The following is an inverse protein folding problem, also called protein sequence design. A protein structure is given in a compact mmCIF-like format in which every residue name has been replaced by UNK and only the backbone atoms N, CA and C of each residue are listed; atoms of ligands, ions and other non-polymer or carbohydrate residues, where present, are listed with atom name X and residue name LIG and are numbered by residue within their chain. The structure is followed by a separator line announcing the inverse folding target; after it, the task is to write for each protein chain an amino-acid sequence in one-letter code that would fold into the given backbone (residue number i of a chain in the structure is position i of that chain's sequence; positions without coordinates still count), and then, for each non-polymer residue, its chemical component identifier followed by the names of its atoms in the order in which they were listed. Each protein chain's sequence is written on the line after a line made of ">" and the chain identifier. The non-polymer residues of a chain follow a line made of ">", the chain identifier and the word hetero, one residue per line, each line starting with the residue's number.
data_IF_282241046357
#
_entry.id   IF_282241046357
#
_cell.length_a   1.000
_cell.length_b   1.000
_cell.length_c   1.000
_cell.angle_alpha   90.00
_cell.angle_beta   90.00
_cell.angle_gamma   90.00
#
_symmetry.space_group_name_H-M   'P 1'
#
loop_
_entity.id
_entity.type
_entity.pdbx_description
1 polymer ?
#
# COMPACT_ATOMS: atom_id res chain seq x y z
N UNK A 1 -5.87 0.49 19.27
CA UNK A 1 -6.63 1.98 19.08
C UNK A 1 -6.13 2.61 20.05
N UNK A 2 -6.27 2.36 21.25
CA UNK A 2 -6.31 3.01 22.59
C UNK A 2 -4.40 3.46 22.87
N UNK A 3 -3.78 2.66 22.55
CA UNK A 3 -2.21 2.84 22.69
C UNK A 3 -1.91 3.92 21.32
N UNK A 4 -2.39 3.86 20.50
CA UNK A 4 -2.07 4.58 18.79
C UNK A 4 -3.06 5.79 19.28
N UNK A 5 -3.83 5.94 19.84
CA UNK A 5 -4.44 7.82 20.22
C UNK A 5 -3.56 8.11 21.38
N UNK A 6 -3.15 7.21 21.99
CA UNK A 6 -1.96 7.96 23.26
C UNK A 6 -0.87 8.70 22.62
N UNK A 7 0.14 7.82 21.39
CA UNK A 7 1.26 7.95 20.94
C UNK A 7 0.66 9.20 19.78
N UNK A 8 -0.24 9.45 19.20
CA UNK A 8 -0.90 10.34 18.43
C UNK A 8 -1.02 12.03 19.85
N UNK A 9 -1.84 11.78 20.64
CA UNK A 9 -1.78 12.73 21.60
C UNK A 9 -0.70 12.71 21.90
N UNK A 10 0.33 12.23 22.24
CA UNK A 10 1.98 12.55 22.59
C UNK A 10 2.63 13.40 21.63
N UNK A 11 2.31 13.01 20.29
CA UNK A 11 3.35 13.71 19.01
C UNK A 11 2.73 15.26 19.08
N UNK A 12 1.14 15.27 19.34
CA UNK A 12 0.60 16.92 19.20
C UNK A 12 1.61 17.76 20.30
N UNK A 13 2.28 17.27 20.86
CA UNK A 13 2.70 18.19 21.74
C UNK A 13 4.21 17.99 21.86
N UNK A 14 5.14 17.03 21.23
CA UNK A 14 6.43 16.81 20.80
C UNK A 14 6.91 17.77 19.79
N UNK A 15 8.14 18.52 20.12
CA UNK A 15 8.70 19.67 18.98
C UNK A 15 9.96 19.14 18.71
N UNK A 16 10.55 17.96 19.22
CA UNK A 16 11.44 16.87 18.97
C UNK A 16 11.65 16.16 18.03
N UNK A 17 12.20 16.17 16.32
CA UNK A 17 11.70 15.60 15.44
C UNK A 17 11.90 13.91 15.86
N UNK A 18 12.71 13.50 16.67
CA UNK A 18 13.22 12.01 16.97
C UNK A 18 12.04 11.45 17.47
N UNK A 19 11.57 12.33 18.77
CA UNK A 19 10.75 11.67 19.66
C UNK A 19 9.09 12.04 19.14
N UNK A 20 9.24 12.54 18.06
CA UNK A 20 7.91 12.80 17.01
C UNK A 20 8.15 11.87 16.08
N UNK A 21 8.92 11.44 15.33
CA UNK A 21 9.19 10.02 14.17
C UNK A 21 8.62 8.90 15.23
N UNK A 22 9.39 8.68 16.53
CA UNK A 22 9.15 7.45 17.03
C UNK A 22 7.86 7.36 17.81
N UNK A 23 7.13 8.46 18.04
CA UNK A 23 5.40 8.39 18.52
C UNK A 23 4.55 8.42 17.38
N UNK A 24 5.04 8.93 16.05
CA UNK A 24 4.19 8.07 14.83
C UNK A 24 4.32 6.80 14.29
N UNK A 25 5.53 6.38 14.80
CA UNK A 25 5.77 4.85 13.88
C UNK A 25 5.46 3.89 15.50
N UNK A 26 5.20 4.33 16.31
CA UNK A 26 4.54 3.48 17.44
C UNK A 26 2.96 3.07 17.10
N UNK A 27 2.38 4.43 16.85
CA UNK A 27 1.44 4.58 16.65
C UNK A 27 0.67 4.11 15.42
N UNK A 28 1.29 4.11 14.35
CA UNK A 28 1.55 3.24 13.11
C UNK A 28 1.61 1.40 12.95
N UNK A 29 2.51 0.73 13.93
CA UNK A 29 2.77 -0.47 14.53
C UNK A 29 1.36 -1.12 14.90
N UNK A 30 0.75 0.18 15.99
CA UNK A 30 -0.68 -0.55 16.71
C UNK A 30 -1.88 -0.43 15.50
N UNK A 31 -1.47 0.23 14.57
CA UNK A 31 -2.77 0.66 13.55
C UNK A 31 -2.50 -0.83 12.40
N UNK A 32 -1.42 -1.12 12.47
CA UNK A 32 -0.98 -2.14 11.02
C UNK A 32 -1.52 -3.88 11.76
N UNK A 33 -1.82 -3.92 13.17
CA UNK A 33 -2.70 -4.91 13.45
C UNK A 33 -4.09 -5.00 13.56
N UNK A 34 -4.35 -4.03 13.34
CA UNK A 34 -6.17 -3.99 12.75
C UNK A 34 -6.92 -4.47 11.66
N UNK A 35 -6.28 -4.71 10.59
CA UNK A 35 -7.37 -5.25 9.25
C UNK A 35 -6.90 -6.62 10.05
N UNK A 36 -5.89 -7.43 10.25
CA UNK A 36 -6.00 -8.85 10.70
C UNK A 36 -7.04 -9.35 11.66
N UNK A 37 -7.04 -8.36 12.84
CA UNK A 37 -8.48 -8.66 13.30
C UNK A 37 -9.99 -8.49 12.59
N UNK A 38 -9.81 -7.11 12.06
CA UNK A 38 -10.90 -6.99 11.39
C UNK A 38 -11.60 -8.13 9.97
N UNK A 39 -11.10 -9.18 9.47
CA UNK A 39 -11.04 -10.24 8.65
C UNK A 39 -12.01 -10.89 9.90
N UNK A 40 -11.37 -11.42 10.80
CA UNK A 40 -11.84 -12.28 11.76
C UNK A 40 -13.46 -11.87 12.21
N UNK A 41 -13.33 -10.45 12.37
CA UNK A 41 -14.48 -9.80 13.03
C UNK A 41 -15.89 -9.90 12.13
N UNK A 42 -15.25 -9.54 10.77
CA UNK A 42 -16.31 -9.89 9.39
C UNK A 42 -16.89 -10.70 8.98
N UNK A 43 -16.00 -12.38 9.35
CA UNK A 43 -16.06 -13.63 8.81
C UNK A 43 -17.01 -14.06 10.13
N UNK A 44 -16.97 -13.92 11.21
CA UNK A 44 -18.18 -13.95 12.66
C UNK A 44 -19.41 -13.43 12.43
N UNK A 45 -19.58 -12.48 12.52
CA UNK A 45 -20.25 -11.27 12.67
C UNK A 45 -21.69 -11.08 11.27
N UNK A 46 -20.62 -11.46 10.13
CA UNK A 46 -21.16 -11.19 8.60
C UNK A 46 -21.39 -12.76 7.66
N UNK A 47 -22.30 -12.80 7.37
CA UNK A 47 -22.94 -14.27 6.48
C UNK A 47 -21.88 -14.15 5.30
N UNK A 48 -21.94 -15.02 4.92
CA UNK A 48 -21.00 -15.08 3.37
C UNK A 48 -21.48 -14.35 2.27
N UNK A 49 -22.81 -13.98 2.31
CA UNK A 49 -23.53 -13.39 0.85
C UNK A 49 -23.29 -12.11 0.91
N UNK A 50 -23.04 -11.31 2.03
CA UNK A 50 -23.47 -10.36 2.73
C UNK A 50 -21.91 -9.25 2.51
N UNK A 51 -20.93 -10.06 3.74
CA UNK A 51 -19.62 -9.74 3.73
C UNK A 51 -19.22 -8.85 2.90
N UNK A 52 -19.30 -9.36 1.54
CA UNK A 52 -18.24 -8.89 0.77
C UNK A 52 -19.00 -7.42 0.06
N UNK A 53 -20.11 -7.42 0.23
CA UNK A 53 -21.00 -6.03 0.12
C UNK A 53 -20.64 -5.04 1.13
N UNK A 54 -20.92 -5.49 2.84
CA UNK A 54 -20.30 -4.75 3.27
C UNK A 54 -19.15 -4.51 3.53
N UNK A 55 -18.20 -4.98 3.20
CA UNK A 55 -16.81 -4.73 3.04
C UNK A 55 -16.56 -3.96 1.92
N UNK A 56 -16.68 -3.55 1.10
CA UNK A 56 -16.96 -2.57 0.04
C UNK A 56 -17.51 -1.42 0.59
N UNK A 57 -18.61 -1.01 1.27
CA UNK A 57 -19.34 -0.31 1.21
C UNK A 57 -18.44 0.62 2.60
N UNK A 58 -17.61 -0.24 3.54
CA UNK A 58 -16.59 0.31 4.43
C UNK A 58 -15.23 0.75 4.17
N UNK A 59 -15.10 0.34 2.43
CA UNK A 59 -13.81 0.76 2.27
C UNK A 59 -14.42 2.27 1.34
N UNK A 60 -15.47 2.33 0.67
CA UNK A 60 -15.93 3.50 -0.08
C UNK A 60 -15.93 4.44 1.06
N UNK A 61 -16.40 4.29 2.01
CA UNK A 61 -16.88 5.08 3.29
C UNK A 61 -15.78 5.56 3.99
N UNK A 62 -14.69 5.10 3.76
CA UNK A 62 -13.37 5.05 4.68
C UNK A 62 -12.57 5.66 3.43
N UNK A 63 -12.39 5.79 2.03
CA UNK A 63 -11.80 6.25 1.38
C UNK A 63 -12.67 7.74 1.15
N UNK A 64 -13.67 8.05 1.48
CA UNK A 64 -14.37 9.10 1.13
C UNK A 64 -14.00 10.08 2.22
N UNK A 65 -14.19 9.35 3.29
CA UNK A 65 -13.92 10.15 5.30
C UNK A 65 -12.13 10.60 4.79
N UNK A 66 -11.54 10.14 4.34
CA UNK A 66 -10.19 10.01 4.05
C UNK A 66 -9.94 10.99 3.30
N UNK A 67 -10.48 11.25 2.32
CA UNK A 67 -10.61 11.99 1.05
C UNK A 67 -11.00 13.76 1.93
N UNK A 68 -12.03 14.01 2.20
CA UNK A 68 -12.56 15.06 3.27
C UNK A 68 -11.89 15.44 3.93
N UNK A 69 -11.12 14.79 5.05
CA UNK A 69 -10.19 14.84 6.41
C UNK A 69 -9.05 15.30 5.39
N UNK A 70 -8.32 14.50 4.65
CA UNK A 70 -6.95 15.35 4.06
C UNK A 70 -6.88 16.56 3.24
N UNK A 71 -7.97 17.02 2.47
CA UNK A 71 -8.64 18.09 2.13
C UNK A 71 -8.86 18.98 2.88
N UNK A 72 -9.70 18.74 3.72
CA UNK A 72 -9.55 19.75 5.09
C UNK A 72 -8.77 20.50 5.56
N UNK A 73 -7.66 19.40 5.95
CA UNK A 73 -6.35 19.10 6.85
C UNK A 73 -5.37 19.93 6.27
N UNK A 74 -5.56 19.27 4.94
CA UNK A 74 -4.37 20.92 3.82
C UNK A 74 -4.95 21.98 4.11
N UNK A 75 -5.99 22.16 3.74
CA UNK A 75 -6.55 23.77 3.37
C UNK A 75 -6.18 24.53 5.16
N UNK A 76 -6.19 23.94 6.23
CA UNK A 76 -6.31 24.45 7.22
C UNK A 76 -4.62 24.45 7.75
N UNK A 77 -3.85 23.50 7.29
CA UNK A 77 -2.46 23.68 7.26
C UNK A 77 -1.69 24.74 6.79
N UNK A 78 -2.68 25.46 5.41
CA UNK A 78 -2.24 26.14 5.00
C UNK A 78 -2.47 27.78 5.46
N UNK A 79 -3.46 27.74 6.59
CA UNK A 79 -3.83 29.40 7.28
C UNK A 79 -2.41 29.20 7.79
N UNK A 80 -2.79 30.46 8.27
CA UNK A 80 -1.32 31.18 8.92
C UNK A 80 -1.32 31.22 10.70
N UNK A 81 -2.30 30.71 11.35
CA UNK A 81 -2.68 30.04 12.58
C UNK A 81 -2.35 29.19 13.15
N UNK A 82 -2.39 28.14 11.45
CA UNK A 82 -2.03 26.86 11.92
C UNK A 82 -1.42 26.34 13.20
N UNK A 83 -2.02 24.98 14.01
CA UNK A 83 -1.40 24.15 14.92
C UNK A 83 -1.55 22.89 14.56
N UNK A 84 -0.11 22.33 13.77
CA UNK A 84 0.02 20.81 13.80
C UNK A 84 -0.58 19.73 14.69
N UNK A 85 -0.25 20.35 16.00
CA UNK A 85 -0.18 19.35 17.31
C UNK A 85 -2.16 19.76 16.43
N UNK A 86 -2.97 20.45 16.69
CA UNK A 86 -4.68 19.90 16.16
C UNK A 86 -4.78 18.45 15.23
N UNK A 87 -4.24 18.66 14.24
CA UNK A 87 -4.35 17.41 13.57
C UNK A 87 -3.95 16.15 14.29
N UNK A 88 -3.04 16.06 14.94
CA UNK A 88 -2.77 14.99 15.78
C UNK A 88 -3.53 14.37 16.87
N UNK A 89 -4.10 15.69 17.42
CA UNK A 89 -5.27 15.57 18.36
C UNK A 89 -6.65 14.88 17.81
N UNK A 90 -7.16 15.32 16.77
CA UNK A 90 -8.18 14.99 15.87
C UNK A 90 -7.89 13.41 16.12
N UNK A 91 -6.48 12.82 14.94
CA UNK A 91 -6.34 11.62 14.61
C UNK A 91 -6.43 11.23 16.32
N UNK A 92 -5.89 11.54 17.21
CA UNK A 92 -6.03 10.66 18.69
C UNK A 92 -7.60 10.32 19.09
N UNK A 93 -8.54 11.67 18.85
CA UNK A 93 -9.65 11.45 19.07
C UNK A 93 -10.27 10.26 18.48
N UNK A 94 -9.96 10.16 17.25
CA UNK A 94 -10.61 9.34 16.11
C UNK A 94 -9.97 7.71 16.38
N UNK A 95 -9.33 7.64 16.77
CA UNK A 95 -8.32 6.54 16.87
C UNK A 95 -9.20 5.97 18.40
N UNK A 96 -9.49 7.11 19.33
CA UNK A 96 -9.83 6.38 20.53
C UNK A 96 -11.79 6.19 20.38
N UNK A 97 -12.33 6.83 19.75
CA UNK A 97 -13.42 6.60 19.03
C UNK A 97 -13.23 5.13 18.50
N UNK A 98 -12.56 5.29 17.22
CA UNK A 98 -12.54 3.37 16.53
C UNK A 98 -12.34 2.53 18.20
N UNK A 99 -11.75 2.97 18.97
CA UNK A 99 -11.38 1.33 20.05
C UNK A 99 -12.74 1.45 20.94
N UNK A 100 -13.61 2.53 21.29
CA UNK A 100 -14.46 2.68 21.50
C UNK A 100 -15.92 1.34 20.74
N UNK A 101 -16.00 1.78 19.47
CA UNK A 101 -16.41 1.35 18.51
C UNK A 101 -16.07 -0.10 18.60
N UNK A 102 -14.62 -0.64 18.34
CA UNK A 102 -14.63 -2.27 18.67
C UNK A 102 -14.77 -2.81 19.64
N UNK A 103 -14.61 -2.23 20.90
CA UNK A 103 -15.23 -2.83 22.07
C UNK A 103 -16.91 -3.18 22.09
N UNK A 104 -17.79 -2.52 21.46
CA UNK A 104 -18.86 -2.57 21.45
C UNK A 104 -19.84 -3.63 20.45
N UNK A 105 -18.31 -4.33 19.45
CA UNK A 105 -18.39 -5.49 18.62
C UNK A 105 -18.82 -6.55 19.14
N UNK A 106 -19.66 -7.44 18.59
CA UNK A 106 -19.83 -8.84 19.38
C UNK A 106 -18.47 -9.77 19.21
N UNK A 107 -18.19 -9.91 20.13
CA UNK A 107 -16.73 -10.89 19.78
C UNK A 107 -16.53 -12.77 20.56
N UNK A 108 -16.50 -13.85 19.70
CA UNK A 108 -16.73 -14.85 19.88
C UNK A 108 -15.45 -15.29 20.65
N UNK A 109 -14.86 -16.30 21.21
CA UNK A 109 -13.64 -16.61 21.74
C UNK A 109 -12.86 -17.29 20.67
N UNK A 110 -11.63 -17.30 20.31
CA UNK A 110 -10.76 -17.68 18.98
C UNK A 110 -10.97 -18.95 19.57
N UNK A 111 -11.74 -19.98 18.58
CA UNK A 111 -11.06 -21.26 18.72
C UNK A 111 -9.96 -21.50 18.38
N UNK A 112 -8.85 -22.32 18.67
CA UNK A 112 -7.34 -22.60 18.32
C UNK A 112 -7.58 -23.26 16.81
N UNK A 113 -7.23 -22.69 15.86
CA UNK A 113 -7.17 -23.20 14.43
C UNK A 113 -6.30 -24.07 14.42
N UNK A 114 -6.01 -25.06 13.23
CA UNK A 114 -4.43 -25.48 12.80
C UNK A 114 -3.82 -24.84 13.07
N UNK A 115 -2.36 -25.19 13.40
CA UNK A 115 -1.41 -24.39 13.51
C UNK A 115 -1.05 -23.19 12.12
N UNK A 116 -1.33 -22.11 12.35
CA UNK A 116 -0.44 -21.46 11.25
C UNK A 116 0.79 -21.80 10.74
N UNK A 117 1.41 -21.76 9.25
CA UNK A 117 2.59 -22.20 9.37
C UNK A 117 3.28 -21.45 9.55
N UNK A 118 4.69 -21.87 10.01
CA UNK A 118 5.60 -20.90 10.74
C UNK A 118 6.47 -20.19 9.57
N UNK A 119 6.71 -18.93 9.99
CA UNK A 119 7.47 -18.07 8.89
C UNK A 119 8.67 -19.25 8.21
N UNK A 120 9.76 -19.75 9.14
CA UNK A 120 10.63 -20.63 8.49
C UNK A 120 9.88 -21.95 7.55
N UNK A 121 8.69 -22.18 8.03
CA UNK A 121 7.92 -22.98 6.95
C UNK A 121 8.06 -22.58 5.30
N UNK A 122 6.65 -21.23 5.53
CA UNK A 122 7.06 -20.43 4.40
C UNK A 122 7.87 -20.50 3.51
N UNK A 123 9.15 -19.73 4.16
CA UNK A 123 10.27 -19.55 3.46
C UNK A 123 11.24 -21.02 2.78
N UNK A 124 10.75 -21.84 3.29
CA UNK A 124 11.30 -23.32 3.03
C UNK A 124 10.82 -23.79 0.82
N UNK A 125 9.50 -22.82 0.96
CA UNK A 125 9.16 -23.04 -0.15
C UNK A 125 9.97 -21.74 -1.61
N UNK A 126 10.90 -21.54 -1.03
CA UNK A 126 11.45 -20.92 -1.86
C UNK A 126 12.65 -21.63 -2.79
N UNK A 127 12.92 -22.76 -1.67
CA UNK A 127 13.79 -24.08 -2.22
C UNK A 127 13.11 -25.30 -2.96
N UNK A 128 11.56 -25.30 -2.60
CA UNK A 128 10.39 -26.80 -3.05
C UNK A 128 10.30 -26.16 -4.42
N UNK A 129 9.50 -24.76 -4.34
CA UNK A 129 8.48 -24.01 -5.77
C UNK A 129 9.58 -23.13 -6.25
N UNK A 130 10.56 -23.22 -7.83
CA UNK A 130 11.02 -22.51 -8.95
C UNK A 130 10.10 -21.41 -8.71
N UNK A 131 8.90 -22.12 -9.43
CA UNK A 131 8.46 -20.70 -10.20
C UNK A 131 7.69 -19.95 -9.25
N UNK A 132 7.26 -20.67 -7.84
CA UNK A 132 6.91 -19.58 -6.87
C UNK A 132 7.99 -18.99 -6.26
N UNK A 133 9.26 -19.36 -6.72
CA UNK A 133 10.85 -18.33 -5.95
C UNK A 133 10.71 -17.23 -7.08
N UNK A 134 10.75 -17.63 -8.27
CA UNK A 134 10.74 -16.89 -9.67
C UNK A 134 10.16 -15.73 -9.46
N UNK A 135 8.71 -15.98 -9.49
CA UNK A 135 7.41 -14.82 -9.49
C UNK A 135 7.64 -14.05 -8.35
N UNK A 136 7.91 -14.99 -7.26
CA UNK A 136 8.21 -13.49 -5.76
C UNK A 136 9.62 -12.95 -5.75
N UNK A 137 10.50 -13.47 -6.70
CA UNK A 137 11.37 -12.45 -6.86
C UNK A 137 11.13 -11.39 -8.29
N UNK A 138 10.46 -11.39 -8.60
CA UNK A 138 10.11 -10.57 -9.86
C UNK A 138 8.97 -9.64 -8.90
N UNK A 139 8.10 -9.78 -7.92
CA UNK A 139 7.53 -9.31 -7.21
C UNK A 139 7.97 -8.38 -6.11
N UNK A 140 9.22 -8.90 -5.36
CA UNK A 140 10.51 -7.98 -4.67
C UNK A 140 11.17 -7.16 -5.60
N UNK A 141 11.64 -7.35 -6.61
CA UNK A 141 12.07 -6.52 -7.73
C UNK A 141 11.47 -5.60 -7.83
N UNK A 142 10.40 -5.37 -8.44
CA UNK A 142 9.30 -4.34 -8.78
C UNK A 142 8.57 -3.16 -7.71
N UNK A 143 8.64 -4.31 -5.91
CA UNK A 143 8.02 -3.03 -5.43
C UNK A 143 9.02 -2.64 -4.85
N UNK A 144 10.69 -3.13 -4.18
CA UNK A 144 11.32 -1.96 -4.09
C UNK A 144 11.83 -0.50 -4.95
N UNK A 145 11.36 -1.05 -6.42
CA UNK A 145 11.46 0.03 -7.36
C UNK A 145 10.15 0.84 -6.81
N UNK A 146 9.22 0.69 -6.42
CA UNK A 146 7.91 1.40 -6.21
C UNK A 146 7.80 1.91 -4.54
N UNK A 147 8.41 1.00 -3.79
CA UNK A 147 8.24 1.25 -2.62
C UNK A 147 9.41 2.80 -1.85
N UNK A 148 10.54 2.47 -2.78
CA UNK A 148 11.38 3.25 -2.33
C UNK A 148 11.16 5.03 -2.47
N UNK A 149 10.37 4.97 -3.80
CA UNK A 149 9.88 6.49 -4.25
C UNK A 149 8.31 7.20 -2.95
N UNK A 150 7.80 6.05 -2.53
CA UNK A 150 6.91 6.54 -1.87
C UNK A 150 6.93 7.70 -0.89
N UNK A 151 7.40 7.43 -0.17
CA UNK A 151 8.09 8.70 1.19
C UNK A 151 8.72 10.01 -0.04
N UNK A 152 9.21 10.09 -1.26
CA UNK A 152 9.79 10.61 -1.64
C UNK A 152 8.76 11.89 -2.43
N UNK A 153 7.55 11.32 -2.81
CA UNK A 153 6.24 11.48 -3.26
C UNK A 153 5.94 12.87 -2.64
N UNK A 154 5.75 12.89 -1.40
CA UNK A 154 5.33 14.01 -0.70
C UNK A 154 6.48 14.55 -0.60
N UNK A 155 7.67 14.58 -0.43
CA UNK A 155 8.70 15.27 -0.01
C UNK A 155 9.32 16.27 -1.41
N UNK A 156 8.72 15.40 -2.33
CA UNK A 156 8.89 16.04 -3.81
C UNK A 156 7.85 16.86 -4.10
N UNK A 157 6.75 17.06 -3.26
CA UNK A 157 5.25 18.01 -3.70
C UNK A 157 5.79 19.41 -2.47
N UNK A 158 6.56 19.12 -1.11
CA UNK A 158 6.41 20.39 -0.34
C UNK A 158 8.07 21.00 -0.17
N UNK A 159 9.10 20.30 -0.71
CA UNK A 159 9.77 20.41 -0.57
C UNK A 159 10.99 21.53 -1.63
N UNK A 160 11.76 22.76 -0.70
CA UNK A 160 12.63 23.20 -1.77
C UNK A 160 13.31 23.25 -2.56
N UNK A 161 13.31 21.71 -2.74
CA UNK A 161 14.31 21.18 -4.23
C UNK A 161 13.47 20.15 -4.93
N UNK A 162 11.96 20.32 -4.84
CA UNK A 162 10.88 20.36 -5.56
C UNK A 162 9.87 21.33 -6.10
N UNK A 163 8.75 21.05 -6.20
CA UNK A 163 7.25 22.25 -6.23
C UNK A 163 7.07 22.98 -5.63
N UNK A 164 7.21 23.07 -4.21
CA UNK A 164 6.74 23.87 -3.25
C UNK A 164 4.80 24.10 -3.12
N UNK A 165 4.12 23.12 -3.34
CA UNK A 165 3.29 23.19 -3.49
C UNK A 165 2.52 23.40 -2.33
N UNK A 166 0.98 23.95 -2.15
CA UNK A 166 0.57 24.23 -0.83
C UNK A 166 0.03 22.98 -0.10
N UNK A 167 -0.24 22.51 1.17
CA UNK A 167 -0.59 21.31 1.82
C UNK A 167 -2.01 21.09 0.67
N UNK A 168 -2.74 21.74 0.49
CA UNK A 168 -4.33 21.83 0.46
C UNK A 168 -3.72 20.69 -1.28
N UNK A 169 -2.70 21.70 -1.99
CA UNK A 169 -2.53 21.04 -3.13
C UNK A 169 -1.82 19.39 -3.06
N UNK A 170 -0.82 19.45 -1.82
CA UNK A 170 -0.29 18.00 -1.47
C UNK A 170 -1.56 17.15 -1.59
N UNK A 171 -2.53 17.93 -0.47
CA UNK A 171 -3.52 16.99 -0.21
C UNK A 171 -4.27 16.22 -1.46
N UNK A 172 -4.49 16.99 -2.40
CA UNK A 172 -5.76 17.02 -3.48
C UNK A 172 -4.72 15.67 -4.37
N UNK A 173 -3.38 15.78 -4.47
CA UNK A 173 -2.66 15.21 -5.57
C UNK A 173 -2.41 13.40 -4.63
N UNK A 174 -2.30 13.69 -3.49
CA UNK A 174 -1.25 12.46 -2.88
C UNK A 174 -2.71 11.46 -2.52
N UNK A 175 -3.83 12.25 -1.83
CA UNK A 175 -5.17 11.63 -1.35
C UNK A 175 -6.47 11.58 -2.47
N UNK A 176 -6.61 12.49 -2.41
CA UNK A 176 -7.99 13.07 -3.56
C UNK A 176 -7.88 12.06 -4.97
N UNK A 177 -6.68 12.96 -5.43
CA UNK A 177 -6.53 12.35 -6.85
C UNK A 177 -6.39 10.86 -7.42
N UNK A 178 -5.70 10.74 -6.19
CA UNK A 178 -5.15 9.27 -6.17
C UNK A 178 -6.21 8.18 -6.05
N UNK A 179 -7.21 8.58 -4.67
CA UNK A 179 -7.80 7.76 -4.42
C UNK A 179 -9.22 8.01 -5.20
N UNK A 180 -9.55 8.89 -5.86
CA UNK A 180 -10.82 8.65 -6.94
C UNK A 180 -10.34 7.69 -8.07
N UNK A 181 -9.02 8.10 -8.55
CA UNK A 181 -8.58 6.93 -9.72
C UNK A 181 -8.16 5.81 -9.08
N UNK A 182 -7.95 5.31 -7.98
CA UNK A 182 -7.70 3.82 -7.63
C UNK A 182 -9.14 3.55 -7.88
N UNK A 183 -10.02 3.53 -6.83
CA UNK A 183 -11.96 3.61 -6.93
C UNK A 183 -12.32 3.42 -7.95
N UNK A 184 -12.12 4.05 -8.96
CA UNK A 184 -13.09 4.12 -11.15
C UNK A 184 -12.24 3.01 -11.43
N UNK A 185 -10.53 2.81 -11.16
CA UNK A 185 -9.95 1.89 -12.32
C UNK A 185 -10.39 0.62 -11.11
N UNK A 186 -10.65 0.36 -9.85
CA UNK A 186 -10.60 -1.12 -9.31
C UNK A 186 -11.81 -1.59 -9.93
N UNK A 187 -12.84 -1.79 -10.28
CA UNK A 187 -13.82 -2.64 -10.84
C UNK A 187 -13.58 -3.36 -12.21
N UNK A 188 -12.67 -2.18 -13.21
CA UNK A 188 -12.06 -2.48 -14.51
C UNK A 188 -10.93 -3.20 -14.49
N UNK A 189 -10.12 -3.35 -13.57
CA UNK A 189 -9.40 -4.30 -13.20
C UNK A 189 -10.02 -5.42 -12.43
N UNK A 190 -10.71 -5.08 -11.64
CA UNK A 190 -11.51 -6.67 -11.14
C UNK A 190 -11.97 -7.59 -12.34
N UNK A 191 -12.50 -6.84 -13.28
CA UNK A 191 -13.21 -7.75 -14.72
C UNK A 191 -12.21 -8.19 -15.18
N UNK A 192 -11.29 -7.30 -15.61
CA UNK A 192 -9.83 -7.87 -16.43
C UNK A 192 -9.09 -8.45 -15.65
N UNK A 193 -8.91 -8.86 -14.40
CA UNK A 193 -8.62 -9.99 -13.94
C UNK A 193 -8.96 -11.36 -13.87
N UNK A 194 -10.01 -11.49 -14.31
CA UNK A 194 -11.28 -12.79 -14.16
C UNK A 194 -10.70 -13.19 -15.65
N UNK A 195 -10.71 -12.18 -16.89
CA UNK A 195 -10.52 -12.20 -18.74
C UNK A 195 -9.14 -12.90 -18.86
N UNK A 196 -8.50 -12.08 -18.64
CA UNK A 196 -6.78 -12.22 -19.29
C UNK A 196 -5.63 -13.15 -17.93
N UNK A 197 -5.02 -14.24 -18.48
CA UNK A 197 -3.80 -14.46 -17.78
C UNK A 197 -3.17 -13.41 -17.06
N UNK A 198 -2.83 -14.31 -15.68
CA UNK A 198 -2.14 -13.32 -14.68
C UNK A 198 -0.92 -12.28 -14.95
N UNK A 199 -0.11 -12.75 -15.61
CA UNK A 199 1.36 -12.54 -16.32
C UNK A 199 0.86 -11.26 -17.24
N UNK A 200 0.17 -11.64 -18.08
CA UNK A 200 -0.37 -9.99 -18.98
C UNK A 200 -1.14 -8.67 -18.01
N UNK A 201 -1.59 -9.06 -17.16
CA UNK A 201 -2.73 -8.40 -16.29
C UNK A 201 -1.32 -7.61 -15.30
N UNK A 202 -0.22 -8.53 -14.80
CA UNK A 202 0.70 -7.61 -14.14
C UNK A 202 1.54 -6.74 -14.72
N UNK A 203 1.96 -7.21 -16.29
CA UNK A 203 2.99 -6.50 -16.75
C UNK A 203 2.20 -4.90 -17.23
N UNK A 204 0.74 -5.11 -17.67
CA UNK A 204 0.14 -4.08 -17.46
C UNK A 204 0.18 -3.07 -16.79
N UNK A 205 0.16 -3.65 -15.76
CA UNK A 205 -0.24 -3.08 -14.51
C UNK A 205 1.57 -2.12 -14.39
N UNK A 206 2.77 -2.67 -14.43
CA UNK A 206 4.12 -2.54 -14.64
C UNK A 206 4.15 -1.34 -15.20
N UNK A 207 3.52 -1.18 -16.66
CA UNK A 207 4.00 0.33 -17.47
C UNK A 207 2.87 1.26 -17.46
N UNK A 208 1.93 1.12 -16.32
CA UNK A 208 1.04 2.01 -15.60
C UNK A 208 2.03 2.57 -14.54
N UNK A 209 2.70 1.64 -13.99
CA UNK A 209 3.43 1.96 -12.95
C UNK A 209 4.76 2.46 -13.15
N UNK A 210 5.04 2.29 -14.42
CA UNK A 210 6.54 2.83 -14.85
C UNK A 210 6.42 4.99 -15.43
N UNK A 211 5.06 3.99 -16.40
CA UNK A 211 4.35 5.69 -16.66
C UNK A 211 4.17 6.54 -15.52
N UNK A 212 3.50 6.38 -14.08
CA UNK A 212 3.45 6.82 -13.62
C UNK A 212 4.61 7.66 -12.57
N UNK A 213 5.20 6.79 -12.32
CA UNK A 213 6.58 7.08 -11.66
C UNK A 213 7.64 8.42 -12.49
N UNK A 214 7.27 8.01 -14.11
CA UNK A 214 8.07 8.95 -14.81
C UNK A 214 7.35 10.38 -14.92
N UNK A 215 5.98 10.49 -15.04
CA UNK A 215 4.92 11.18 -15.43
C UNK A 215 5.14 12.44 -13.87
N UNK A 216 5.20 11.79 -12.32
CA UNK A 216 5.72 12.06 -11.68
C UNK A 216 6.08 12.77 -11.26
N UNK A 217 7.74 12.56 -11.29
CA UNK A 217 8.84 13.10 -11.07
C UNK A 217 10.06 13.87 -12.16
N UNK A 218 8.99 13.88 -13.11
CA UNK A 218 9.72 14.94 -14.07
C UNK A 218 8.32 15.90 -14.48
N UNK A 219 7.39 16.13 -14.01
CA UNK A 219 6.29 17.09 -13.57
C UNK A 219 6.94 18.62 -13.28
N UNK A 220 6.88 19.46 -13.48
CA UNK A 220 7.04 21.06 -13.61
C UNK A 220 5.88 21.75 -12.89
N UNK A 221 4.81 21.23 -12.61
CA UNK A 221 3.46 21.37 -11.57
C UNK A 221 2.58 20.80 -10.82
N UNK A 222 1.61 21.60 -10.68
CA UNK A 222 0.22 20.54 -10.22
C UNK A 222 -0.29 20.02 -10.94
N UNK A 223 -0.55 20.39 -12.54
CA UNK A 223 -1.29 19.12 -13.10
C UNK A 223 -0.38 18.07 -13.51
N UNK A 224 0.97 18.54 -13.79
CA UNK A 224 1.87 16.87 -13.82
C UNK A 224 1.90 16.17 -12.78
N UNK A 225 1.95 16.51 -11.53
CA UNK A 225 2.26 15.67 -10.49
C UNK A 225 0.82 15.15 -10.56
N UNK A 226 -0.78 15.83 -10.40
CA UNK A 226 -1.95 14.90 -10.42
C UNK A 226 -2.19 14.12 -11.94
N UNK A 227 -1.52 14.26 -12.96
CA UNK A 227 -1.48 13.05 -13.26
C UNK A 227 -0.95 11.90 -13.22
N UNK A 228 0.53 12.30 -13.00
CA UNK A 228 1.17 10.88 -12.53
C UNK A 228 0.42 10.29 -11.16
N UNK A 229 -0.28 11.23 -10.26
CA UNK A 229 -0.91 10.40 -9.14
C UNK A 229 -2.08 9.86 -9.36
N UNK A 230 -2.75 10.18 -10.64
CA UNK A 230 -4.27 9.47 -11.08
C UNK A 230 -3.26 8.34 -11.88
N UNK A 231 -2.30 8.25 -12.61
CA UNK A 231 -1.92 7.01 -13.25
C UNK A 231 -1.58 6.31 -12.05
N UNK A 232 -0.69 6.43 -11.22
CA UNK A 232 -0.15 5.66 -9.80
C UNK A 232 -1.61 4.99 -9.26
N UNK A 233 -2.92 6.04 -9.08
CA UNK A 233 -4.28 5.37 -8.23
C UNK A 233 -4.35 4.01 -9.55
N UNK A 234 -4.83 4.25 -10.79
CA UNK A 234 -5.16 3.25 -11.83
C UNK A 234 -4.16 1.97 -11.39
N UNK A 235 -2.92 2.19 -11.74
CA UNK A 235 -1.91 1.38 -11.38
C UNK A 235 -1.89 0.34 -10.30
N UNK A 236 -2.45 1.17 -8.61
CA UNK A 236 -2.83 0.68 -7.10
C UNK A 236 -4.08 -0.17 -7.45
N UNK A 237 -4.82 0.44 -8.11
CA UNK A 237 -6.27 -0.63 -8.16
C UNK A 237 -6.18 -1.70 -8.41
N UNK A 238 -5.66 -2.01 -9.67
CA UNK A 238 -5.21 -3.45 -9.76
C UNK A 238 -4.07 -4.00 -9.57
N UNK A 239 -2.85 -3.43 -8.69
CA UNK A 239 -2.01 -3.63 -7.81
C UNK A 239 -2.47 -4.51 -6.71
N UNK A 240 -3.85 -4.28 -5.72
CA UNK A 240 -4.12 -4.71 -4.86
C UNK A 240 -4.73 -5.70 -4.99
N UNK A 241 -5.27 -6.02 -6.25
CA UNK A 241 -6.39 -7.25 -6.54
C UNK A 241 -5.37 -8.57 -6.74
N UNK A 242 -4.02 -7.89 -8.13
CA UNK A 242 -3.48 -8.87 -8.23
C UNK A 242 -2.08 -9.30 -6.97
N UNK A 243 -2.14 -8.37 -5.80
CA UNK A 243 -1.41 -8.78 -4.79
C UNK A 243 -2.09 -9.92 -3.40
N UNK A 244 -3.46 -9.71 -3.89
CA UNK A 244 -4.06 -10.19 -2.90
C UNK A 244 -4.92 -11.88 -3.44
N UNK A 245 -4.58 -11.99 -4.84
CA UNK A 245 -4.99 -13.29 -5.54
C UNK A 245 -4.13 -14.27 -6.16
N UNK A 246 -3.10 -13.54 -6.60
CA UNK A 246 -2.40 -14.35 -7.16
C UNK A 246 -1.71 -15.62 -6.74
N UNK A 247 -1.41 -15.93 -5.29
CA UNK A 247 -0.97 -16.98 -4.88
C UNK A 247 -2.26 -17.82 -4.76
N UNK A 248 -2.96 -17.93 -4.87
CA UNK A 248 -4.69 -18.38 -5.52
C UNK A 248 -4.12 -19.26 -6.74
N UNK A 249 -3.91 -18.50 -7.57
CA UNK A 249 -3.35 -19.28 -8.88
C UNK A 249 -2.05 -20.41 -9.08
N UNK A 250 -1.59 -20.08 -7.65
CA UNK A 250 -0.53 -20.67 -8.19
C UNK A 250 -0.36 -22.05 -6.80
N UNK A 251 -0.61 -21.71 -5.96
CA UNK A 251 -0.72 -22.29 -4.51
C UNK A 251 -1.69 -24.05 -4.79
N UNK A 252 -1.01 -24.96 -4.56
CA UNK A 252 -1.75 -26.29 -4.69
C UNK A 252 -2.65 -26.03 -3.70
N UNK A 253 -4.16 -26.71 -3.71
CA UNK A 253 -4.96 -26.59 -2.89
C UNK A 253 -4.75 -26.76 -1.32
N UNK A 254 -4.91 -25.86 -0.06
CA UNK A 254 -5.33 -26.39 1.02
C UNK A 254 -3.24 -25.34 1.75
N UNK A 255 -2.30 -25.06 0.61
CA UNK A 255 -1.36 -24.48 0.79
C UNK A 255 -1.09 -22.88 0.38
N UNK A 256 -2.33 -22.59 0.37
CA UNK A 256 -2.47 -21.17 0.13
C UNK A 256 -2.07 -20.32 0.99
N UNK A 257 -1.98 -20.48 2.52
CA UNK A 257 -1.64 -19.53 3.61
C UNK A 257 -0.46 -19.96 3.75
N UNK A 258 0.65 -20.91 3.23
CA UNK A 258 2.09 -21.03 3.31
C UNK A 258 2.48 -20.25 2.20
N UNK A 259 2.59 -20.39 1.09
CA UNK A 259 2.18 -19.39 -0.66
C UNK A 259 2.55 -18.46 0.43
N UNK A 260 1.30 -17.46 0.80
CA UNK A 260 0.77 -16.41 1.04
C UNK A 260 1.83 -15.92 2.81
N UNK A 261 2.43 -16.65 3.11
CA UNK A 261 2.88 -16.22 4.45
C UNK A 261 4.42 -15.86 3.90
N UNK A 262 4.80 -16.46 2.95
CA UNK A 262 6.25 -15.78 2.64
C UNK A 262 6.57 -14.87 1.60
N UNK A 263 5.22 -14.45 0.80
CA UNK A 263 4.84 -13.34 0.09
C UNK A 263 5.10 -12.10 1.03
N UNK A 264 4.04 -12.22 2.31
CA UNK A 264 4.02 -10.76 3.06
C UNK A 264 5.29 -11.05 4.05
N UNK A 265 5.94 -11.64 4.67
CA UNK A 265 7.26 -11.73 5.09
C UNK A 265 8.12 -11.36 4.47
N UNK A 266 8.34 -11.45 3.00
CA UNK A 266 9.74 -10.82 2.47
C UNK A 266 9.15 -9.37 1.83
N UNK A 267 7.70 -9.09 1.64
CA UNK A 267 6.89 -7.89 0.83
C UNK A 267 7.11 -7.44 2.49
N UNK A 268 7.07 -7.50 3.71
CA UNK A 268 7.24 -6.71 5.08
C UNK A 268 8.59 -6.09 4.78
N UNK A 269 9.42 -7.09 5.19
CA UNK A 269 10.97 -6.80 5.00
C UNK A 269 11.65 -5.80 3.75
N UNK A 270 11.32 -5.72 2.34
CA UNK A 270 11.46 -4.80 1.63
C UNK A 270 10.72 -3.61 1.65
N UNK A 271 8.87 -3.52 2.81
CA UNK A 271 8.82 -2.30 2.82
C UNK A 271 9.38 -1.79 4.08
N UNK A 272 10.03 -2.46 4.93
CA UNK A 272 10.87 -1.86 5.75
C UNK A 272 12.54 -1.14 5.72
N UNK A 273 12.71 -1.76 4.09
CA UNK A 273 14.00 -1.05 4.02
C UNK A 273 14.17 -0.62 2.45
N UNK A 274 12.83 -0.12 1.74
CA UNK A 274 13.01 0.47 0.41
C UNK A 274 13.10 1.76 0.84
N UNK A 275 11.95 2.70 2.09
CA UNK A 275 12.20 3.97 2.06
C UNK A 275 13.57 4.47 2.53
N UNK A 276 14.50 4.01 2.75
CA UNK A 276 16.01 4.26 3.53
C UNK A 276 16.98 4.26 2.61
N UNK A 277 16.48 3.04 1.33
CA UNK A 277 16.82 3.15 -0.15
C UNK A 277 16.47 4.04 -0.81
N UNK A 278 15.09 4.62 -0.88
CA UNK A 278 14.95 5.81 -1.28
C UNK A 278 15.42 6.85 -0.98
N UNK A 279 15.49 7.42 0.19
CA UNK A 279 16.74 8.65 0.53
C UNK A 279 18.09 8.34 0.56
N UNK A 280 18.59 7.43 0.38
CA UNK A 280 20.09 6.93 0.11
C UNK A 280 20.38 7.24 -1.47
N UNK A 281 19.38 6.78 -2.29
CA UNK A 281 19.63 7.07 -3.61
C UNK A 281 18.77 8.81 -4.06
N UNK A 282 18.12 9.34 -2.93
CA UNK A 282 18.05 10.32 -3.53
C UNK A 282 18.69 11.56 -3.20
N UNK A 283 19.91 11.61 -2.65
CA UNK A 283 20.83 11.90 -1.70
C UNK A 283 22.11 12.05 -3.14
N UNK A 284 22.10 10.61 -3.42
CA UNK A 284 22.75 10.80 -4.91
C UNK A 284 23.14 11.22 -6.14
N UNK A 285 21.42 10.99 -6.37
CA UNK A 285 21.04 11.45 -7.63
C UNK A 285 19.83 11.95 -8.32
N UNK A 286 19.47 12.81 -7.09
CA UNK A 286 18.16 13.63 -7.34
C UNK A 286 16.52 12.87 -7.86
N UNK A 287 16.09 13.37 -7.52
CA UNK A 287 13.95 13.25 -8.00
C UNK A 287 14.10 12.16 -9.15
N UNK A 288 14.59 12.66 -10.01
CA UNK A 288 14.97 11.94 -11.44
C UNK A 288 15.75 10.93 -11.80
N UNK A 289 16.96 10.98 -11.08
CA UNK A 289 17.63 10.02 -10.96
C UNK A 289 17.09 8.76 -9.86
N UNK A 290 16.49 8.74 -9.07
CA UNK A 290 15.61 7.86 -8.16
C UNK A 290 14.34 7.25 -9.15
N UNK A 291 13.41 7.85 -10.23
CA UNK A 291 12.83 7.61 -10.47
C UNK A 291 13.09 7.14 -11.97
N UNK A 292 14.02 7.24 -12.70
CA UNK A 292 14.87 6.26 -13.52
C UNK A 292 15.58 5.34 -12.75
N UNK A 293 15.39 5.38 -11.93
CA UNK A 293 16.35 3.67 -11.01
C UNK A 293 14.88 2.88 -10.89
N UNK A 294 14.06 3.66 -10.35
CA UNK A 294 12.52 3.25 -9.94
C UNK A 294 11.78 2.17 -11.47
N UNK A 295 12.62 2.67 -12.25
CA UNK A 295 11.56 2.68 -13.63
C UNK A 295 12.55 0.97 -14.05
N UNK A 296 13.80 1.19 -13.84
CA UNK A 296 14.52 0.59 -14.39
C UNK A 296 14.59 -1.07 -13.59
N UNK A 297 13.99 -1.36 -12.12
CA UNK A 297 13.81 -2.14 -11.23
C UNK A 297 12.42 -2.74 -11.85
N UNK A 298 11.19 -1.85 -12.32
CA UNK A 298 10.19 -2.39 -12.52
C UNK A 298 9.97 -2.82 -13.85
N UNK A 299 11.22 -2.12 -14.86
CA UNK A 299 11.27 -3.21 -16.12
C UNK A 299 12.16 -4.65 -15.88
N UNK A 300 12.47 -4.22 -15.28
CA UNK A 300 13.73 -5.45 -15.21
C UNK A 300 12.52 -6.71 -14.20
N UNK A 301 11.80 -6.08 -13.11
CA UNK A 301 11.16 -6.90 -12.99
C UNK A 301 9.81 -7.59 -14.25
N UNK A 302 9.71 -6.87 -14.99
CA UNK A 302 8.35 -7.23 -16.33
C UNK A 302 9.21 -8.00 -17.39
N UNK A 303 10.80 -7.98 -17.12
CA UNK A 303 11.38 -8.58 -18.21
C UNK A 303 11.32 -10.25 -17.10
N UNK A 304 11.08 -10.05 -16.13
CA UNK A 304 11.78 -11.47 -15.22
C UNK A 304 9.87 -12.04 -15.47
N UNK A 305 9.09 -11.23 -15.56
CA UNK A 305 7.48 -11.67 -15.89
C UNK A 305 7.72 -12.88 -16.72
N UNK A 306 8.26 -11.89 -18.10
CA UNK A 306 7.68 -12.33 -19.96
C UNK A 306 8.46 -13.50 -19.40
N UNK A 307 9.68 -14.15 -18.64
CA UNK A 307 10.53 -15.06 -19.25
C UNK A 307 9.71 -16.34 -18.27
N UNK A 308 8.77 -16.01 -17.84
CA UNK A 308 7.94 -17.21 -16.86
C UNK A 308 7.03 -17.37 -17.99
N UNK A 309 6.43 -16.94 -19.06
CA UNK A 309 5.69 -17.42 -19.85
C UNK A 309 6.19 -18.48 -20.88
N UNK A 310 7.46 -18.84 -20.49
CA UNK A 310 8.23 -20.07 -21.46
C UNK A 310 7.94 -21.10 -20.84
N UNK A 311 7.94 -20.74 -19.36
CA UNK A 311 7.66 -21.96 -18.24
C UNK A 311 6.42 -23.01 -18.52
N UNK A 312 7.25 -23.93 -18.33
CA UNK A 312 5.56 -25.30 -18.42
C UNK A 312 4.36 -24.94 -17.53
N UNK A 313 5.15 -25.06 -16.44
CA UNK A 313 4.15 -25.28 -14.96
C UNK A 313 3.34 -23.71 -14.90
N UNK A 314 4.16 -22.45 -15.73
CA UNK A 314 3.17 -20.90 -15.70
C UNK A 314 2.07 -21.29 -16.64
N UNK A 315 2.30 -22.29 -17.78
CA UNK A 315 1.58 -22.43 -19.13
C UNK A 315 0.41 -23.39 -18.24
N UNK A 316 0.65 -24.21 -17.56
CA UNK A 316 -0.44 -25.47 -16.75
C UNK A 316 -1.09 -24.25 -15.98
N UNK A 317 -0.72 -23.84 -15.16
CA UNK A 317 -1.54 -23.54 -14.53
C UNK A 317 -2.77 -22.35 -14.91
N UNK A 318 -2.77 -21.65 -16.32
CA UNK A 318 -2.74 -20.52 -16.97
C UNK A 318 -2.58 -18.92 -16.80
N UNK A 319 -1.55 -18.95 -15.99
CA UNK A 319 -0.78 -18.03 -15.31
C UNK A 319 -0.64 -16.91 -16.45
#
# INVERSE_FOLDING_TARGET
>A
PIFSSACLFLAAQIKDPWTLAISLFLAQVCFSQLPGFMIQVYSRNYGSNERGKKLAWNFILSAAIGMVLSYGGGTYLDTESADPGWVFRAMALVSLGSAVALFLIPSQPITKGNRNPGLLDSLKLLKEDRLFASMLLAWMVMGLGIIMTLPLRVEYLSGSGGLDLSNEQIALVTVVIFSVARIISSRLWGELFDRIRFLFFRISLNLILIAATLVYFHADGFLGVSLGAMLAGVGVGGSKIAWSLWVTKLAPEGMEARYMGAHVALTGLRGALAPFLGYWMLSLMGYKGVAWLSVALVTLSTLLFLRLFTHQKAKENGL
#
